data_IF_406987609040
#
_entry.id   IF_406987609040
#
_cell.length_a   1.000
_cell.length_b   1.000
_cell.length_c   1.000
_cell.angle_alpha   90.00
_cell.angle_beta   90.00
_cell.angle_gamma   90.00
#
_symmetry.space_group_name_H-M   'P 1'
#
loop_
_entity.id
_entity.type
_entity.pdbx_description
1 polymer ?
#
# COMPACT_ATOMS: atom_id res chain seq x y z
N UNK A 1 -29.71 35.19 -54.04
CA UNK A 1 -30.40 35.09 -52.77
C UNK A 1 -31.42 33.93 -52.99
N UNK A 2 -31.11 32.72 -52.16
CA UNK A 2 -31.76 31.81 -51.78
C UNK A 2 -30.64 30.57 -51.30
N UNK A 3 -30.65 30.44 -49.27
CA UNK A 3 -30.49 29.19 -48.98
C UNK A 3 -29.74 27.99 -48.92
N UNK A 4 -28.55 28.41 -48.25
CA UNK A 4 -27.41 27.62 -47.66
C UNK A 4 -28.11 26.22 -47.40
N UNK A 5 -27.85 25.19 -47.53
CA UNK A 5 -28.20 24.30 -46.86
C UNK A 5 -27.70 23.43 -46.14
N UNK A 6 -28.25 23.66 -44.94
CA UNK A 6 -28.04 23.18 -43.42
C UNK A 6 -27.57 21.58 -43.78
N UNK A 7 -25.58 21.87 -43.36
CA UNK A 7 -24.66 20.51 -43.26
C UNK A 7 -24.07 21.09 -41.96
N UNK A 8 -23.52 20.04 -40.75
CA UNK A 8 -23.15 19.96 -39.71
C UNK A 8 -23.54 20.60 -38.36
N UNK A 9 -24.97 19.52 -38.10
CA UNK A 9 -25.61 19.88 -36.92
C UNK A 9 -25.47 18.69 -36.00
N UNK A 10 -23.93 17.92 -36.23
CA UNK A 10 -23.34 16.58 -35.59
C UNK A 10 -21.77 16.94 -35.15
N UNK A 11 -21.26 17.78 -34.84
CA UNK A 11 -20.12 17.75 -34.34
C UNK A 11 -19.96 18.25 -32.57
N UNK A 12 -21.53 18.50 -32.13
CA UNK A 12 -21.29 18.29 -30.94
C UNK A 12 -21.56 17.09 -29.51
N UNK A 13 -22.01 16.21 -30.37
CA UNK A 13 -21.84 14.85 -29.19
C UNK A 13 -20.83 13.68 -29.01
N UNK A 14 -19.65 14.82 -29.41
CA UNK A 14 -18.42 13.67 -29.23
C UNK A 14 -17.46 13.55 -27.82
N UNK A 15 -17.49 14.87 -26.97
CA UNK A 15 -16.58 14.36 -25.86
C UNK A 15 -17.21 15.10 -24.41
N UNK A 16 -18.11 13.46 -24.00
CA UNK A 16 -18.20 13.87 -22.68
C UNK A 16 -18.56 12.27 -21.93
N UNK A 17 -18.05 11.20 -22.48
CA UNK A 17 -17.92 9.79 -21.77
C UNK A 17 -16.57 10.11 -20.53
N UNK A 18 -16.74 11.13 -20.05
CA UNK A 18 -15.41 11.18 -18.62
C UNK A 18 -16.58 9.80 -18.18
N UNK A 19 -15.75 8.98 -18.61
CA UNK A 19 -15.53 7.36 -17.68
C UNK A 19 -15.22 8.06 -16.36
N UNK A 20 -15.89 8.02 -15.56
CA UNK A 20 -15.42 8.20 -14.11
C UNK A 20 -14.98 6.68 -13.54
N UNK A 21 -13.14 6.81 -13.91
CA UNK A 21 -12.86 5.40 -13.39
C UNK A 21 -12.82 5.56 -12.19
N UNK A 22 -13.50 4.80 -10.99
CA UNK A 22 -13.34 4.80 -9.86
C UNK A 22 -11.78 3.78 -9.82
N UNK A 23 -11.28 4.81 -9.05
CA UNK A 23 -10.13 3.97 -8.58
C UNK A 23 -10.25 3.44 -7.81
N UNK A 24 -9.42 2.35 -7.76
CA UNK A 24 -9.71 0.92 -7.13
C UNK A 24 -8.58 1.02 -6.07
N UNK A 25 -8.53 0.70 -4.25
CA UNK A 25 -7.42 0.55 -3.69
C UNK A 25 -6.62 -0.72 -4.47
N UNK A 26 -5.38 -0.33 -4.24
CA UNK A 26 -4.74 -1.45 -4.56
C UNK A 26 -4.34 -3.05 -3.21
N UNK A 27 -4.42 -4.23 -4.30
CA UNK A 27 -4.70 -5.24 -2.57
C UNK A 27 -3.05 -5.74 -2.58
N UNK A 28 -2.87 -6.04 -1.65
CA UNK A 28 -1.78 -7.08 -1.14
C UNK A 28 -1.90 -8.36 -2.35
N UNK A 29 -1.22 -8.21 -3.36
CA UNK A 29 -2.03 -9.95 -4.19
C UNK A 29 -0.28 -10.74 -4.01
N UNK A 30 -1.58 -12.35 -3.63
CA UNK A 30 -0.38 -13.46 -3.37
C UNK A 30 0.27 -12.98 -1.98
N UNK A 31 0.09 -13.61 -1.35
CA UNK A 31 0.46 -13.29 -0.04
C UNK A 31 1.69 -14.73 -0.28
N UNK A 32 1.73 -15.63 -0.83
CA UNK A 32 2.58 -16.38 -0.95
C UNK A 32 4.06 -16.02 -1.57
N UNK A 33 4.24 -14.30 -2.29
CA UNK A 33 5.38 -13.71 -2.89
C UNK A 33 5.66 -12.71 -2.09
N UNK A 34 4.77 -12.05 -0.97
CA UNK A 34 5.38 -11.98 0.38
C UNK A 34 5.81 -12.36 1.60
N UNK A 35 6.90 -11.81 2.16
CA UNK A 35 7.13 -12.18 2.64
C UNK A 35 8.53 -11.43 3.83
N UNK A 36 8.68 -11.94 5.08
CA UNK A 36 9.31 -11.99 6.39
C UNK A 36 10.81 -11.65 5.91
N UNK A 37 11.61 -10.23 6.16
CA UNK A 37 13.18 -10.52 6.11
C UNK A 37 13.54 -10.66 7.15
N UNK A 38 13.68 -9.52 7.84
CA UNK A 38 14.25 -9.63 9.28
C UNK A 38 13.73 -8.93 10.16
N UNK A 39 13.89 -8.23 11.58
CA UNK A 39 13.58 -7.40 12.21
C UNK A 39 14.54 -6.72 13.27
N UNK A 40 14.61 -5.19 13.82
CA UNK A 40 15.96 -5.43 14.57
C UNK A 40 15.02 -3.90 15.41
N UNK A 41 15.82 -3.24 16.60
CA UNK A 41 15.23 -2.49 17.73
C UNK A 41 16.15 -1.24 16.95
N UNK A 42 15.95 0.35 17.54
CA UNK A 42 16.50 1.42 16.86
C UNK A 42 15.78 2.34 18.03
N UNK A 43 16.85 2.60 19.21
CA UNK A 43 15.98 2.91 20.33
C UNK A 43 14.61 2.65 20.84
N UNK A 44 13.42 3.44 21.02
CA UNK A 44 12.33 2.89 21.36
C UNK A 44 11.40 2.64 20.45
N UNK A 45 11.69 1.65 19.24
CA UNK A 45 11.05 1.08 18.11
C UNK A 45 11.59 -0.39 17.70
N UNK A 46 10.72 -1.23 17.29
CA UNK A 46 10.88 -2.08 16.53
C UNK A 46 10.49 -1.73 14.91
N UNK A 47 11.34 -2.51 14.35
CA UNK A 47 11.41 -2.46 12.68
C UNK A 47 10.98 -3.99 12.47
N UNK A 48 10.07 -4.18 11.67
CA UNK A 48 10.21 -5.38 11.43
C UNK A 48 9.97 -5.03 9.60
N UNK A 49 11.23 -5.76 8.97
CA UNK A 49 11.25 -5.33 7.62
C UNK A 49 10.36 -7.10 6.49
N UNK A 50 9.62 -6.54 6.00
CA UNK A 50 9.17 -7.29 4.94
C UNK A 50 8.81 -7.02 3.37
N UNK A 51 8.87 -7.47 2.70
CA UNK A 51 8.71 -7.30 1.16
C UNK A 51 7.64 -8.08 0.79
N UNK A 52 6.79 -7.04 -0.01
CA UNK A 52 5.15 -7.10 -0.31
C UNK A 52 5.34 -7.03 -1.46
N UNK A 53 4.45 -8.00 -2.27
CA UNK A 53 3.68 -7.79 -4.00
C UNK A 53 2.34 -7.28 -3.89
N UNK A 54 2.17 -5.91 -4.19
CA UNK A 54 0.95 -5.79 -4.09
C UNK A 54 0.89 -5.11 -5.85
N UNK A 55 -0.33 -5.69 -5.98
CA UNK A 55 -1.26 -5.17 -7.47
C UNK A 55 -2.31 -4.05 -7.12
N UNK A 56 -1.71 -2.92 -8.02
CA UNK A 56 -2.60 -1.60 -8.55
C UNK A 56 -3.14 -1.97 -9.33
N UNK A 57 -4.75 -2.39 -9.50
CA UNK A 57 -5.19 -1.91 -10.35
C UNK A 57 -5.74 -1.08 -11.10
N UNK A 58 -4.96 -0.06 -10.87
CA UNK A 58 -5.15 1.35 -11.28
C UNK A 58 -4.53 1.44 -13.02
N UNK A 59 -4.77 2.36 -13.64
CA UNK A 59 -4.17 2.95 -15.34
C UNK A 59 -2.88 3.57 -14.93
N UNK A 60 -3.00 3.97 -13.90
CA UNK A 60 -2.12 5.08 -13.26
C UNK A 60 -1.29 5.33 -11.68
N UNK A 61 -0.29 5.71 -11.35
CA UNK A 61 0.54 5.31 -10.33
C UNK A 61 -0.58 5.90 -8.97
N UNK A 62 -0.91 4.72 -7.69
CA UNK A 62 -1.34 5.09 -6.60
C UNK A 62 -0.37 5.27 -5.28
N UNK A 63 -0.97 6.41 -5.17
CA UNK A 63 -0.50 6.47 -3.43
C UNK A 63 -1.26 6.42 -2.67
N UNK A 64 -0.39 5.28 -1.53
CA UNK A 64 -0.85 4.56 -0.07
C UNK A 64 -0.68 4.81 0.68
N UNK A 65 -0.97 4.20 1.90
CA UNK A 65 -0.19 4.13 3.17
C UNK A 65 -1.09 2.25 3.18
N UNK A 66 0.31 2.34 4.21
CA UNK A 66 0.35 0.70 4.59
C UNK A 66 0.48 0.48 6.64
N UNK A 67 -0.38 -0.51 7.03
CA UNK A 67 -0.22 -0.76 8.08
C UNK A 67 -0.86 -2.29 8.45
N UNK A 68 -0.13 -2.51 9.34
CA UNK A 68 -0.44 -3.63 10.07
C UNK A 68 -0.74 -3.89 11.49
N UNK A 69 -1.77 -4.97 11.45
CA UNK A 69 -1.94 -5.56 13.24
C UNK A 69 -1.30 -7.17 13.75
N UNK A 70 -0.19 -6.86 14.32
CA UNK A 70 0.44 -7.94 14.98
C UNK A 70 0.46 -8.14 16.45
N UNK A 71 -0.88 -8.94 17.23
CA UNK A 71 -1.12 -9.25 18.44
C UNK A 71 -0.04 -10.29 19.03
N UNK A 72 0.77 -11.46 18.16
CA UNK A 72 1.62 -12.11 18.71
C UNK A 72 2.82 -11.62 19.23
N UNK A 73 3.55 -10.75 18.62
CA UNK A 73 4.47 -9.53 18.32
C UNK A 73 4.38 -8.81 20.19
N UNK A 74 2.83 -8.82 20.26
CA UNK A 74 2.69 -8.31 21.69
C UNK A 74 2.64 -9.23 22.99
N UNK A 75 2.58 -10.19 22.70
CA UNK A 75 1.76 -11.12 23.44
C UNK A 75 3.46 -11.85 24.03
N UNK A 76 4.20 -11.59 23.09
CA UNK A 76 5.87 -12.25 23.89
C UNK A 76 6.73 -11.15 24.27
N UNK A 77 5.96 -9.89 24.26
CA UNK A 77 6.46 -8.33 24.46
C UNK A 77 7.70 -7.76 23.69
N UNK A 78 7.60 -8.63 22.60
CA UNK A 78 8.64 -7.55 21.58
C UNK A 78 8.05 -5.80 20.90
N UNK A 79 6.55 -6.11 20.91
CA UNK A 79 5.45 -4.67 20.53
C UNK A 79 4.99 -4.39 21.93
N UNK A 80 4.59 -2.99 22.31
CA UNK A 80 4.05 -2.55 23.50
C UNK A 80 2.68 -2.60 22.57
N UNK A 81 2.11 -2.47 21.60
CA UNK A 81 0.95 -2.09 20.96
C UNK A 81 0.75 -2.80 19.60
N UNK A 82 -0.32 -3.78 18.95
CA UNK A 82 -0.43 -4.39 18.26
C UNK A 82 -0.47 -3.69 16.65
N UNK A 83 -0.60 -2.26 16.82
CA UNK A 83 -0.94 -1.38 15.63
C UNK A 83 0.65 -1.26 14.98
N UNK A 84 0.89 -1.02 13.70
CA UNK A 84 2.16 -1.05 12.81
C UNK A 84 1.84 -0.06 11.84
N UNK A 85 2.96 0.70 11.37
CA UNK A 85 2.87 1.57 10.04
C UNK A 85 3.92 1.53 9.28
N UNK A 86 3.78 1.02 7.92
CA UNK A 86 4.85 1.07 7.59
C UNK A 86 5.83 2.12 7.01
N UNK A 87 6.91 1.94 7.03
CA UNK A 87 7.72 3.24 6.27
C UNK A 87 8.58 2.32 5.32
N UNK A 88 9.17 3.76 4.70
CA UNK A 88 10.05 3.16 3.51
C UNK A 88 11.28 3.16 4.35
N UNK A 89 11.78 2.23 3.85
CA UNK A 89 13.91 1.83 4.50
C UNK A 89 14.45 2.92 3.98
N UNK A 90 14.44 3.66 2.54
CA UNK A 90 15.54 4.38 2.25
C UNK A 90 15.12 5.98 2.83
N UNK A 91 13.56 6.25 2.68
CA UNK A 91 13.55 7.49 2.85
C UNK A 91 12.40 7.94 4.15
N UNK A 92 12.39 6.82 4.63
CA UNK A 92 11.62 6.56 6.36
C UNK A 92 10.30 7.50 6.02
N UNK A 93 9.71 7.31 4.99
CA UNK A 93 7.80 8.04 4.60
C UNK A 93 7.34 6.90 4.88
N UNK A 94 6.17 7.63 4.94
CA UNK A 94 4.83 6.17 5.33
C UNK A 94 3.90 6.04 4.09
N UNK A 95 4.48 7.08 2.93
CA UNK A 95 3.53 6.89 1.51
C UNK A 95 4.82 6.04 0.59
N UNK A 96 4.06 5.33 -0.07
CA UNK A 96 4.76 4.73 -1.14
C UNK A 96 3.54 4.82 -2.46
N UNK A 97 4.38 4.88 -3.41
CA UNK A 97 3.94 5.02 -4.56
C UNK A 97 4.00 3.35 -5.64
N UNK A 98 2.75 2.89 -5.94
CA UNK A 98 2.74 2.10 -6.79
C UNK A 98 2.51 2.24 -8.36
N UNK A 99 3.12 1.57 -8.90
CA UNK A 99 3.14 1.78 -10.78
C UNK A 99 2.13 0.87 -10.91
N UNK A 100 1.19 0.61 -11.88
CA UNK A 100 0.03 0.38 -12.36
C UNK A 100 0.77 -1.21 -12.60
N UNK A 101 -0.13 -1.67 -12.27
CA UNK A 101 0.27 -3.65 -12.32
C UNK A 101 0.94 -3.66 -11.03
N UNK A 102 1.44 -4.93 -11.08
CA UNK A 102 2.63 -5.55 -9.98
C UNK A 102 3.83 -4.80 -9.40
N UNK A 103 3.74 -4.79 -8.12
CA UNK A 103 4.48 -3.89 -7.04
C UNK A 103 5.51 -4.84 -6.27
N UNK A 104 6.78 -5.54 -6.29
CA UNK A 104 7.42 -5.82 -5.53
C UNK A 104 8.36 -4.27 -4.47
N UNK A 105 7.47 -3.95 -3.22
CA UNK A 105 7.91 -3.12 -2.42
C UNK A 105 8.76 -3.89 -1.18
N UNK A 106 9.69 -3.17 -0.35
CA UNK A 106 10.34 -3.38 0.64
C UNK A 106 9.90 -2.33 2.21
N UNK A 107 9.12 -2.74 2.92
CA UNK A 107 8.59 -2.20 3.86
C UNK A 107 8.93 -2.41 4.87
N UNK A 108 9.33 -1.28 6.36
CA UNK A 108 9.39 -1.47 7.19
C UNK A 108 8.18 -1.04 8.33
N UNK A 109 7.34 -2.49 9.17
CA UNK A 109 6.70 -2.00 9.56
C UNK A 109 7.30 -1.58 11.54
N UNK A 110 6.76 -0.25 11.59
CA UNK A 110 7.32 0.16 12.80
C UNK A 110 6.16 0.08 14.13
N UNK A 111 6.59 -0.24 15.06
CA UNK A 111 6.43 -0.07 16.47
C UNK A 111 6.66 0.32 17.40
N UNK A 112 6.13 0.65 18.79
CA UNK A 112 6.83 0.64 19.99
C UNK A 112 7.58 -0.40 20.30
N UNK A 113 9.18 -0.35 21.18
CA UNK A 113 9.67 -1.93 21.93
C UNK A 113 8.99 -2.00 23.20
N UNK A 114 8.52 -2.93 23.19
CA UNK A 114 8.10 -3.65 24.96
C UNK A 114 9.31 -3.98 25.65
N UNK A 115 10.58 -4.38 25.10
CA UNK A 115 11.73 -4.52 25.69
C UNK A 115 12.16 -5.49 25.62
N UNK A 116 11.75 -6.84 25.17
CA UNK A 116 11.82 -8.12 24.82
C UNK A 116 12.41 -8.24 23.03
N UNK A 117 13.77 -8.51 22.94
CA UNK A 117 14.17 -8.80 21.60
C UNK A 117 14.46 -10.58 20.90
N UNK A 118 12.75 -10.62 21.03
CA UNK A 118 12.48 -11.62 20.36
C UNK A 118 11.25 -11.28 19.31
N UNK A 119 11.08 -12.48 18.38
CA UNK A 119 9.92 -12.47 16.96
C UNK A 119 9.69 -13.58 17.45
N UNK A 120 7.90 -13.30 17.43
CA UNK A 120 7.43 -15.12 17.13
C UNK A 120 8.00 -15.49 15.79
N UNK A 121 7.80 -17.09 15.32
CA UNK A 121 8.33 -17.11 13.75
C UNK A 121 7.57 -16.82 13.10
N UNK A 122 8.21 -16.45 12.18
CA UNK A 122 8.51 -16.36 10.53
C UNK A 122 7.37 -16.19 9.67
N UNK A 123 6.25 -15.39 10.10
CA UNK A 123 4.93 -14.84 9.22
C UNK A 123 5.23 -13.13 8.95
N UNK A 124 4.92 -12.88 7.81
CA UNK A 124 4.47 -11.27 7.86
C UNK A 124 2.98 -11.24 8.85
N UNK A 125 3.16 -9.80 9.15
CA UNK A 125 2.75 -9.34 10.22
C UNK A 125 0.80 -10.01 9.85
N UNK A 126 0.40 -10.64 10.54
CA UNK A 126 -1.28 -11.33 10.26
C UNK A 126 -2.40 -10.34 9.37
N UNK A 127 -2.08 -9.02 9.91
CA UNK A 127 -3.55 -8.78 9.12
C UNK A 127 -2.66 -7.35 8.71
N UNK A 128 -2.67 -7.22 6.91
CA UNK A 128 -1.83 -5.99 6.46
C UNK A 128 -3.17 -5.11 5.45
N UNK A 129 -3.30 -3.77 6.18
CA UNK A 129 -3.87 -2.84 5.17
C UNK A 129 -3.19 -2.11 4.47
N UNK A 130 -3.58 -2.00 3.35
CA UNK A 130 -3.71 -0.97 2.54
C UNK A 130 -4.84 0.24 2.32
N UNK A 131 -4.36 1.73 2.13
CA UNK A 131 -5.44 2.60 1.99
C UNK A 131 -4.71 3.56 1.15
N UNK A 132 -5.31 4.07 0.58
CA UNK A 132 -5.24 5.28 -0.20
C UNK A 132 -4.64 6.75 0.37
N UNK A 133 -3.70 7.04 0.18
CA UNK A 133 -3.29 8.34 0.95
C UNK A 133 -4.53 9.63 1.02
#
# INVERSE_FOLDING_TARGET
MKKIISLISCTVLLFSLSSCSVEKTPILDNSDQSYFVDFYTDNDYVYIECVLNIYNPNNTESEVKISAIDNEDVEIGLLKTSNLIAVDKETSKETFRLKSGENKITVLFKGEYAGIYQITSRELPRFIYISEN
#
